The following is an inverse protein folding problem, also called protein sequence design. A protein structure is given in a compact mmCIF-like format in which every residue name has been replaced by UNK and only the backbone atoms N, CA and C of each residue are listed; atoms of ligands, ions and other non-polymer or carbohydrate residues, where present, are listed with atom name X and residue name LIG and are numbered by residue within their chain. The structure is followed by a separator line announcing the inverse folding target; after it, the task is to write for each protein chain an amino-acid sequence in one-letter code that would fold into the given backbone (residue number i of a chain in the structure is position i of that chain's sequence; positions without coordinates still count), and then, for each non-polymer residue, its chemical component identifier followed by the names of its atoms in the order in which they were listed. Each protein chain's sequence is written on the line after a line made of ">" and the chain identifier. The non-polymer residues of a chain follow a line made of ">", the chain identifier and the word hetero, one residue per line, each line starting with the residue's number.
data_IF_688762858348
#
_entry.id   IF_688762858348
#
_cell.length_a   1.000
_cell.length_b   1.000
_cell.length_c   1.000
_cell.angle_alpha   90.00
_cell.angle_beta   90.00
_cell.angle_gamma   90.00
#
_symmetry.space_group_name_H-M   'P 1'
#
loop_
_entity.id
_entity.type
_entity.pdbx_description
1 polymer ?
#
# COMPACT_ATOMS: atom_id res chain seq x y z
N UNK A 1 17.16 -11.48 0.31
CA UNK A 1 16.86 -9.76 0.18
C UNK A 1 16.19 -9.63 1.61
N UNK A 2 16.40 -8.86 2.33
CA UNK A 2 16.29 -8.48 3.72
C UNK A 2 14.98 -7.64 3.79
N UNK A 3 13.89 -8.27 4.37
CA UNK A 3 12.61 -7.50 4.17
C UNK A 3 12.61 -6.26 4.83
N UNK A 4 13.84 -5.81 6.02
CA UNK A 4 14.11 -4.80 7.03
C UNK A 4 13.93 -3.71 5.90
N UNK A 5 14.96 -3.93 4.95
CA UNK A 5 15.74 -3.39 4.35
C UNK A 5 14.59 -2.40 3.08
N UNK A 6 13.37 -3.16 3.09
CA UNK A 6 12.35 -2.35 2.15
C UNK A 6 11.94 -1.66 3.05
N UNK A 7 11.65 -2.03 3.95
CA UNK A 7 10.24 -1.32 5.31
C UNK A 7 11.59 -0.02 5.90
N UNK A 8 12.46 -0.24 5.74
CA UNK A 8 13.84 0.83 6.34
C UNK A 8 13.53 2.28 5.10
N UNK A 9 14.06 1.59 4.09
CA UNK A 9 14.13 2.60 3.09
C UNK A 9 12.94 3.10 2.94
N UNK A 10 11.83 2.28 2.73
CA UNK A 10 10.51 3.42 2.67
C UNK A 10 10.04 4.10 3.76
N UNK A 11 10.33 3.63 5.24
CA UNK A 11 10.35 4.85 6.19
C UNK A 11 11.22 6.13 6.31
N UNK A 12 12.48 5.71 5.76
CA UNK A 12 13.13 6.83 5.65
C UNK A 12 13.00 8.06 4.44
N UNK A 13 12.52 7.37 3.45
CA UNK A 13 12.07 7.67 2.51
C UNK A 13 10.23 9.26 3.10
N UNK A 14 9.92 8.33 3.33
CA UNK A 14 8.21 9.16 4.22
C UNK A 14 8.92 10.22 5.32
N UNK A 15 9.55 9.94 6.34
CA UNK A 15 10.10 10.27 7.58
C UNK A 15 10.46 11.77 6.31
N UNK A 16 11.31 11.79 5.37
CA UNK A 16 12.00 12.93 4.66
C UNK A 16 11.21 13.54 3.80
N UNK A 17 10.15 13.40 3.52
CA UNK A 17 9.06 14.12 3.07
C UNK A 17 8.30 14.95 3.73
N UNK A 18 7.62 14.33 4.87
CA UNK A 18 6.84 14.55 6.23
C UNK A 18 7.35 15.71 6.75
N UNK A 19 8.92 15.82 6.95
CA UNK A 19 9.26 16.39 7.77
C UNK A 19 8.68 16.64 9.58
N UNK A 20 7.98 18.02 9.63
CA UNK A 20 7.29 17.96 10.75
C UNK A 20 5.46 17.93 10.73
N UNK A 21 5.15 17.42 10.03
CA UNK A 21 3.80 17.74 9.64
C UNK A 21 4.19 15.94 10.06
N UNK A 22 2.53 15.59 10.61
CA UNK A 22 2.03 13.90 10.10
C UNK A 22 1.78 13.34 9.28
N UNK A 23 1.35 13.78 8.04
CA UNK A 23 1.76 13.74 7.11
C UNK A 23 2.37 14.16 5.86
N UNK A 24 3.21 13.21 5.32
CA UNK A 24 4.09 13.93 3.71
C UNK A 24 2.50 14.45 2.71
N UNK A 25 2.43 15.12 1.99
CA UNK A 25 1.79 15.83 0.83
C UNK A 25 1.90 15.39 -0.46
N UNK A 26 1.05 14.73 -0.70
CA UNK A 26 1.60 13.55 -2.18
C UNK A 26 2.53 14.50 -2.82
N UNK A 27 1.96 15.44 -2.80
CA UNK A 27 2.73 16.79 -4.24
C UNK A 27 4.27 16.32 -4.28
N UNK A 28 4.75 16.02 -3.08
CA UNK A 28 6.54 15.90 -2.73
C UNK A 28 6.81 14.40 -3.03
N UNK A 29 5.73 13.54 -3.38
CA UNK A 29 6.21 12.23 -4.07
C UNK A 29 6.76 12.30 -5.16
N UNK A 30 7.93 11.41 -5.01
CA UNK A 30 8.48 11.37 -6.16
C UNK A 30 9.18 9.57 -6.37
N UNK A 31 8.88 8.71 -7.44
CA UNK A 31 8.68 7.30 -7.77
C UNK A 31 10.46 6.88 -7.91
N UNK A 32 10.77 8.19 -8.64
CA UNK A 32 12.74 8.09 -8.79
C UNK A 32 13.24 7.76 -7.71
N UNK A 33 12.85 8.61 -6.53
CA UNK A 33 13.60 8.30 -5.52
C UNK A 33 13.83 7.03 -4.56
N UNK A 34 12.93 6.02 -5.36
CA UNK A 34 12.75 4.77 -4.91
C UNK A 34 12.33 3.69 -5.99
N UNK A 35 13.47 4.26 -6.79
CA UNK A 35 13.35 3.44 -8.25
C UNK A 35 13.83 2.01 -8.22
N UNK A 36 14.64 2.00 -7.11
CA UNK A 36 15.43 0.54 -6.72
C UNK A 36 14.12 -0.48 -6.25
N UNK A 37 13.84 0.03 -5.42
CA UNK A 37 12.53 -0.35 -4.86
C UNK A 37 11.40 -0.72 -5.31
N UNK A 38 11.03 0.43 -6.37
CA UNK A 38 9.15 0.13 -6.55
C UNK A 38 9.20 -0.97 -7.22
N UNK A 39 9.42 -1.59 -7.72
CA UNK A 39 8.84 -3.08 -8.25
C UNK A 39 8.13 -3.89 -7.21
N UNK A 40 8.78 -3.42 -5.87
CA UNK A 40 8.03 -4.44 -4.91
C UNK A 40 6.78 -3.25 -3.73
N UNK A 41 6.46 -2.14 -4.84
CA UNK A 41 5.67 -1.15 -4.17
C UNK A 41 4.05 -1.29 -5.24
N UNK A 42 3.04 -0.51 -4.76
CA UNK A 42 2.01 -0.04 -4.57
C UNK A 42 1.78 0.81 -4.59
N UNK A 43 0.96 1.60 -5.30
CA UNK A 43 0.33 2.97 -5.10
C UNK A 43 -1.48 3.39 -5.51
N UNK A 44 -1.83 3.25 -4.09
CA UNK A 44 -3.08 3.32 -4.04
C UNK A 44 -3.44 5.19 -3.90
N UNK A 45 -4.95 5.11 -4.63
CA UNK A 45 -5.16 6.73 -4.39
C UNK A 45 -6.38 6.31 -3.74
N UNK A 46 -6.93 7.35 -2.21
CA UNK A 46 -7.94 7.06 -1.59
C UNK A 46 -8.95 8.00 -1.68
N UNK A 47 -10.19 7.44 -2.28
CA UNK A 47 -11.80 8.30 -2.32
C UNK A 47 -12.20 8.37 -1.01
N UNK A 48 -12.39 9.50 -0.39
CA UNK A 48 -12.78 9.56 1.02
C UNK A 48 -14.41 8.53 0.74
N UNK A 49 -14.59 8.66 2.43
CA UNK A 49 -15.99 7.89 2.80
C UNK A 49 -16.73 9.12 2.64
N UNK A 50 -18.12 8.80 2.54
CA UNK A 50 -19.59 9.99 2.35
C UNK A 50 -20.34 9.03 3.04
N UNK A 51 -20.83 9.64 3.97
CA UNK A 51 -22.45 8.99 4.69
C UNK A 51 -22.05 7.41 4.43
N UNK A 52 -21.77 7.08 5.88
CA UNK A 52 -22.21 5.46 6.30
C UNK A 52 -21.15 4.53 5.12
N UNK A 53 -20.69 5.24 3.66
CA UNK A 53 -19.88 4.27 2.41
C UNK A 53 -18.70 4.14 2.77
N UNK A 54 -17.92 2.64 2.99
CA UNK A 54 -16.67 2.77 2.58
C UNK A 54 -15.97 3.30 2.01
N UNK A 55 -14.25 3.76 2.42
CA UNK A 55 -13.67 4.05 1.45
C UNK A 55 -13.03 3.22 0.21
N UNK A 56 -12.98 4.44 -1.12
CA UNK A 56 -12.74 3.76 -2.25
C UNK A 56 -11.35 3.94 -2.47
N UNK A 57 -10.60 2.68 -2.70
CA UNK A 57 -9.67 2.51 -3.02
C UNK A 57 -9.34 1.85 -4.76
N UNK A 58 -8.18 2.92 -5.41
CA UNK A 58 -7.88 2.49 -6.76
C UNK A 58 -6.17 2.34 -7.22
N UNK A 59 -6.37 1.17 -7.56
CA UNK A 59 -4.76 0.55 -7.94
C UNK A 59 -4.26 1.95 -9.00
N UNK A 60 -3.66 2.89 -8.70
CA UNK A 60 -2.83 4.04 -9.29
C UNK A 60 -1.88 3.36 -9.86
N UNK A 61 -0.68 2.64 -9.53
CA UNK A 61 0.30 2.11 -9.80
C UNK A 61 0.71 0.71 -8.86
N UNK A 62 1.33 -0.14 -9.87
CA UNK A 62 1.62 -1.38 -9.15
C UNK A 62 2.76 -1.89 -10.06
N UNK A 63 4.09 -2.01 -8.83
CA UNK A 63 5.41 -2.84 -9.36
C UNK A 63 4.96 -4.01 -9.99
N UNK A 64 5.86 -4.19 -10.67
CA UNK A 64 6.60 -5.53 -11.90
C UNK A 64 6.03 -7.32 -10.60
N UNK A 65 6.94 -7.08 -9.83
CA UNK A 65 6.89 -8.23 -8.56
C UNK A 65 5.72 -8.07 -7.96
N UNK A 66 4.65 -7.03 -7.76
CA UNK A 66 3.73 -7.35 -7.00
C UNK A 66 2.63 -7.75 -7.91
N UNK A 67 3.04 -7.02 -9.37
CA UNK A 67 2.11 -7.32 -10.42
C UNK A 67 1.76 -9.31 -10.05
N UNK A 68 2.94 -9.68 -10.64
CA UNK A 68 2.97 -11.06 -11.01
C UNK A 68 2.63 -11.82 -9.40
N UNK A 69 2.30 -11.21 -8.20
CA UNK A 69 1.60 -12.29 -7.62
C UNK A 69 0.46 -11.94 -7.38
N UNK A 70 -0.50 -10.76 -7.56
CA UNK A 70 -1.59 -10.30 -7.91
C UNK A 70 -2.39 -10.53 -9.04
N UNK A 71 -1.70 -10.60 -10.47
CA UNK A 71 -2.44 -10.61 -11.28
C UNK A 71 -1.84 -9.08 -12.50
N UNK A 72 -2.24 -9.64 -13.80
CA UNK A 72 -2.28 -8.56 -14.44
C UNK A 72 -2.82 -6.96 -14.37
N UNK A 73 -4.26 -7.48 -14.17
CA UNK A 73 -5.47 -6.75 -14.49
C UNK A 73 -5.94 -5.89 -13.01
N UNK A 74 -4.70 -5.44 -12.20
CA UNK A 74 -5.22 -4.38 -10.87
C UNK A 74 -5.09 -2.98 -11.13
N UNK A 75 -4.09 -2.62 -12.26
CA UNK A 75 -4.18 -1.32 -12.40
C UNK A 75 -5.30 -1.06 -13.17
N UNK A 76 -5.50 0.32 -12.30
CA UNK A 76 -6.90 1.39 -12.92
C UNK A 76 -7.83 0.70 -12.07
N UNK A 77 -8.29 -0.27 -11.66
CA UNK A 77 -9.43 -0.69 -10.72
C UNK A 77 -9.79 -0.30 -9.86
N UNK A 78 -10.78 -0.16 -9.23
CA UNK A 78 -11.27 0.21 -8.00
C UNK A 78 -11.78 -0.47 -6.89
N UNK A 79 -11.97 -0.78 -5.56
CA UNK A 79 -12.73 -1.43 -4.60
C UNK A 79 -12.75 -0.22 -3.34
N UNK A 80 -13.45 -1.33 -2.60
CA UNK A 80 -14.32 -0.22 -1.42
C UNK A 80 -13.38 -1.64 -0.19
N UNK A 81 -13.44 -0.93 1.23
CA UNK A 81 -12.75 -1.76 1.92
C UNK A 81 -13.67 -2.80 2.51
N UNK A 82 -14.54 -2.78 2.07
CA UNK A 82 -16.12 -4.17 2.76
C UNK A 82 -15.76 -4.91 1.07
N UNK A 83 -14.91 -5.18 0.40
CA UNK A 83 -14.97 -6.21 -0.85
C UNK A 83 -13.60 -7.19 -0.05
N UNK A 84 -14.05 -8.34 0.96
CA UNK A 84 -13.25 -9.42 1.77
C UNK A 84 -12.61 -10.34 0.94
N UNK A 85 -13.30 -10.48 0.12
CA UNK A 85 -13.04 -12.16 -0.99
C UNK A 85 -11.64 -11.67 -1.78
N UNK A 86 -11.46 -10.42 -2.27
CA UNK A 86 -10.38 -10.08 -3.07
C UNK A 86 -9.28 -10.78 -2.57
N UNK A 87 -8.30 -11.19 -3.21
CA UNK A 87 -6.60 -11.81 -2.79
C UNK A 87 -5.94 -10.80 -2.08
N UNK A 88 -5.62 -9.39 -2.39
CA UNK A 88 -5.33 -8.30 -1.61
C UNK A 88 -6.00 -7.84 -0.15
N UNK A 89 -7.18 -8.63 0.06
CA UNK A 89 -8.40 -8.69 0.87
C UNK A 89 -8.14 -8.29 2.44
N UNK A 90 -6.82 -8.75 2.84
CA UNK A 90 -6.11 -8.75 4.19
C UNK A 90 -5.40 -6.88 4.27
N UNK A 91 -4.43 -6.62 3.18
CA UNK A 91 -4.27 -5.73 3.07
C UNK A 91 -4.77 -4.58 2.98
N UNK A 92 -5.84 -4.57 2.44
CA UNK A 92 -7.27 -4.00 2.41
C UNK A 92 -7.72 -3.64 3.60
N UNK A 93 -7.94 -4.27 4.47
CA UNK A 93 -8.39 -4.13 5.92
C UNK A 93 -7.40 -2.94 6.74
N UNK A 94 -6.02 -3.46 6.37
CA UNK A 94 -5.00 -2.64 6.97
C UNK A 94 -5.14 -1.50 6.69
N UNK A 95 -5.26 -1.02 5.04
CA UNK A 95 -5.75 0.34 4.93
C UNK A 95 -6.70 0.91 5.35
N UNK A 96 -7.82 0.61 5.74
CA UNK A 96 -8.48 0.79 6.65
C UNK A 96 -7.84 1.43 7.64
N UNK A 97 -7.15 1.19 8.69
CA UNK A 97 -6.50 1.39 9.76
C UNK A 97 -5.69 2.29 9.47
N UNK A 98 -5.07 2.23 8.51
CA UNK A 98 -3.84 3.88 8.40
C UNK A 98 -4.85 5.14 7.47
N UNK A 99 -5.55 4.40 6.90
CA UNK A 99 -6.66 6.15 7.13
C UNK A 99 -7.41 6.70 7.84
N UNK A 100 -8.05 5.58 8.63
CA UNK A 100 -9.08 6.16 9.80
C UNK A 100 -7.92 6.60 10.99
N UNK A 101 -6.69 6.34 11.37
CA UNK A 101 -5.52 6.73 12.14
C UNK A 101 -4.50 6.94 11.49
N UNK A 102 -4.10 8.06 11.07
CA UNK A 102 -3.40 8.34 9.58
C UNK A 102 -2.00 8.24 10.31
N UNK A 103 -1.10 7.16 10.21
CA UNK A 103 0.11 6.58 10.44
C UNK A 103 0.78 5.40 9.63
N UNK A 104 2.33 5.46 9.94
CA UNK A 104 2.57 4.25 9.32
C UNK A 104 2.50 2.84 9.90
N UNK A 105 1.87 2.29 9.29
CA UNK A 105 1.48 0.80 9.94
C UNK A 105 2.05 -0.84 9.41
N UNK A 106 3.00 -1.47 9.90
CA UNK A 106 3.27 -2.57 9.65
C UNK A 106 2.79 -3.89 9.93
N UNK A 107 2.45 -4.85 8.41
CA UNK A 107 1.58 -5.61 8.65
C UNK A 107 2.40 -7.57 8.31
N UNK A 108 1.85 -8.37 8.61
CA UNK A 108 2.38 -9.49 7.81
C UNK A 108 1.17 -10.38 7.61
N UNK A 109 1.57 -11.14 6.70
CA UNK A 109 -0.44 -12.16 6.14
C UNK A 109 0.29 -13.28 5.12
N UNK A 110 -0.84 -13.97 4.93
CA UNK A 110 -0.92 -14.61 3.86
C UNK A 110 -1.95 -15.03 2.62
N UNK A 111 -1.81 -15.02 1.60
CA UNK A 111 -3.16 -15.83 0.88
C UNK A 111 -2.63 -16.36 -0.12
N UNK A 112 -3.58 -16.66 -1.06
CA UNK A 112 -3.17 -18.21 -2.18
C UNK A 112 -3.82 -17.42 -3.85
N UNK A 113 -1.75 -17.51 -4.41
CA UNK A 113 -2.14 -16.49 -5.26
C UNK A 113 -3.09 -17.43 -6.27
N UNK A 114 -2.33 -17.07 -8.03
CA UNK A 114 -3.74 -17.60 -9.05
C UNK A 114 -2.87 -18.99 -9.28
N UNK A 115 -1.73 -19.64 -8.58
CA UNK A 115 -1.38 -20.24 -8.94
C UNK A 115 -1.24 -21.38 -8.14
N UNK A 116 -2.31 -20.89 -7.15
CA UNK A 116 -2.60 -22.16 -5.85
C UNK A 116 -1.55 -22.01 -5.09
N UNK A 117 -0.62 -20.96 -5.05
CA UNK A 117 0.47 -21.02 -3.87
C UNK A 117 0.48 -20.08 -2.79
N UNK A 118 0.50 -20.60 -1.27
CA UNK A 118 0.55 -19.99 -0.65
C UNK A 118 2.14 -18.78 -0.57
N UNK A 119 1.03 -17.21 -0.42
CA UNK A 119 2.32 -16.27 -0.62
C UNK A 119 2.22 -16.09 0.73
N UNK A 120 3.02 -15.74 1.51
CA UNK A 120 3.08 -15.44 2.56
C UNK A 120 4.19 -14.10 2.98
N UNK A 121 3.77 -12.77 3.00
CA UNK A 121 4.14 -11.42 2.69
C UNK A 121 3.78 -10.52 4.37
N UNK A 122 5.44 -9.75 3.96
CA UNK A 122 5.17 -8.58 4.95
C UNK A 122 5.08 -7.02 3.82
N UNK A 123 4.27 -6.60 4.78
CA UNK A 123 3.88 -4.87 4.18
C UNK A 123 4.26 -3.91 5.18
N UNK A 124 4.27 -2.85 4.31
CA UNK A 124 4.61 -1.65 4.83
C UNK A 124 3.90 -0.61 4.41
N UNK A 125 2.45 0.18 5.14
CA UNK A 125 1.59 1.40 4.67
C UNK A 125 1.70 2.64 5.03
N UNK A 126 2.11 2.95 4.24
CA UNK A 126 2.87 4.66 4.35
C UNK A 126 1.68 5.47 3.52
N UNK A 127 0.63 6.16 4.68
CA UNK A 127 -0.42 7.37 3.70
C UNK A 127 0.53 8.53 3.60
N UNK A 128 -0.61 9.50 2.71
CA UNK A 128 -0.30 10.96 2.48
C UNK A 128 -1.12 11.28 2.30
N UNK A 129 -1.22 12.49 3.12
CA UNK A 129 -2.45 13.28 2.69
C UNK A 129 -2.52 14.75 3.52
N UNK A 130 -3.17 15.67 3.34
CA UNK A 130 -3.43 16.71 3.81
C UNK A 130 -4.33 17.06 5.11
N UNK A 131 -3.93 17.80 5.86
CA UNK A 131 -5.17 18.15 7.16
C UNK A 131 -5.87 17.06 7.74
N UNK A 132 -4.62 16.29 7.80
CA UNK A 132 -5.55 14.78 8.86
C UNK A 132 -6.28 14.07 7.54
N UNK A 133 -6.29 14.07 6.41
CA UNK A 133 -7.10 13.32 5.26
C UNK A 133 -6.01 12.78 4.63
N UNK A 134 -6.18 10.88 4.64
CA UNK A 134 -5.64 10.22 3.93
C UNK A 134 -6.23 10.86 2.13
N UNK A 135 -4.96 10.60 1.31
CA UNK A 135 -5.58 11.25 0.09
C UNK A 135 -4.62 9.90 -0.98
N UNK A 136 -3.22 9.33 -0.41
CA UNK A 136 -2.78 7.74 -0.89
C UNK A 136 -2.30 6.99 0.25
N UNK A 137 -1.79 5.85 -0.36
CA UNK A 137 -1.02 4.60 0.75
C UNK A 137 -0.54 4.62 -0.37
N UNK A 138 1.14 4.32 0.23
CA UNK A 138 1.63 3.76 -0.97
C UNK A 138 2.58 2.46 0.28
N UNK A 139 2.49 1.33 -0.37
CA UNK A 139 2.43 0.01 0.44
C UNK A 139 3.68 -1.11 -0.26
N UNK A 140 4.95 -1.16 0.35
CA UNK A 140 5.67 -1.51 -0.09
C UNK A 140 5.69 -3.26 0.60
N UNK A 141 6.02 -4.43 -0.25
CA UNK A 141 5.31 -5.58 -0.39
C UNK A 141 7.05 -6.25 -0.15
N UNK A 142 7.01 -7.50 0.71
CA UNK A 142 8.28 -8.56 0.73
C UNK A 142 7.80 -9.94 1.02
N UNK A 143 7.49 -11.25 0.35
CA UNK A 143 7.03 -12.05 0.34
C UNK A 143 7.82 -13.47 0.33
N UNK A 144 7.40 -14.13 0.45
CA UNK A 144 7.82 -15.71 -0.14
C UNK A 144 6.34 -16.51 -1.06
N UNK A 145 6.87 -17.06 -1.94
CA UNK A 145 5.88 -17.94 -2.39
C UNK A 145 5.99 -19.28 -2.15
N UNK A 146 5.65 -20.84 -1.66
CA UNK A 146 5.34 -21.62 -0.89
C UNK A 146 4.49 -22.81 -1.89
#
# INVERSE_FOLDING_TARGET
>A
MNEHRLSDRLLLYWNGMRKDLPLPDFSHFNASAIADIWQSCVLFTVSPAVENKPFVLNFDQIGDKVRDIYGNEMVGRSFNTAQRHFQGAAIVRRMEETIESPAVLNDVGQFINERSKVVKYRSCLLPFGRDGKVTHVLVGLSWREY
#
